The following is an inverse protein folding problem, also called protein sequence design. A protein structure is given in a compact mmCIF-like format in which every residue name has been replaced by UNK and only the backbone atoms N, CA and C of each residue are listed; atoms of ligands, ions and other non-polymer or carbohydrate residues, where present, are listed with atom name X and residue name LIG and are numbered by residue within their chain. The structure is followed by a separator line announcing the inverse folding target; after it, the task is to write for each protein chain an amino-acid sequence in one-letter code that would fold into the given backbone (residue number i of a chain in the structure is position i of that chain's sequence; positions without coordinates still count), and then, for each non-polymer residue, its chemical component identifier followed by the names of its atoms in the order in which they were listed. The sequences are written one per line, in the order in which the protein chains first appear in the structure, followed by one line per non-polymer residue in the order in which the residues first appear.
data_IF_492997235558
#
_entry.id   IF_492997235558
#
_cell.length_a   1.000
_cell.length_b   1.000
_cell.length_c   1.000
_cell.angle_alpha   90.00
_cell.angle_beta   90.00
_cell.angle_gamma   90.00
#
_symmetry.space_group_name_H-M   'P 1'
#
loop_
_entity.id
_entity.type
_entity.pdbx_description
1 polymer ?
#
# COMPACT_ATOMS: atom_id res chain seq x y z
N UNK A 1 2.82 12.30 28.09
CA UNK A 1 2.24 11.44 27.66
C UNK A 1 3.27 10.04 27.07
N UNK A 2 2.51 8.73 27.08
CA UNK A 2 3.11 7.46 26.86
C UNK A 2 3.68 7.54 25.50
N UNK A 3 5.39 6.96 25.17
CA UNK A 3 5.35 6.31 23.54
C UNK A 3 4.80 5.72 22.86
N UNK A 4 4.42 5.86 21.95
CA UNK A 4 3.92 4.79 21.20
C UNK A 4 4.93 4.51 19.88
N UNK A 5 5.11 2.95 19.70
CA UNK A 5 5.71 2.44 18.95
C UNK A 5 4.97 1.71 17.94
N UNK A 6 4.70 1.71 16.40
CA UNK A 6 3.84 1.28 15.83
C UNK A 6 5.17 -0.01 14.54
N UNK A 7 4.34 -1.34 15.49
CA UNK A 7 5.04 -2.17 14.31
C UNK A 7 4.04 -2.75 13.51
N UNK A 8 4.35 -2.48 11.82
CA UNK A 8 2.90 -2.85 10.96
C UNK A 8 2.96 -4.02 9.96
N UNK A 9 2.51 -4.76 9.59
CA UNK A 9 2.58 -5.03 8.38
C UNK A 9 1.57 -4.61 7.32
N UNK A 10 1.99 -4.81 6.26
CA UNK A 10 1.52 -3.87 4.92
C UNK A 10 1.10 -5.28 4.33
N UNK A 11 -0.40 -4.82 3.99
CA UNK A 11 -0.87 -5.35 2.98
C UNK A 11 -1.40 -4.56 1.62
N UNK A 12 -1.34 -3.14 1.79
CA UNK A 12 -1.19 -1.93 1.36
C UNK A 12 -0.41 -1.71 -0.08
N UNK A 13 -1.21 -1.76 -1.45
CA UNK A 13 -0.04 -1.79 -2.50
C UNK A 13 0.55 -0.37 -1.76
N UNK A 14 2.35 0.26 -2.27
CA UNK A 14 2.85 1.58 -1.75
C UNK A 14 3.26 1.58 -0.44
N UNK A 15 2.51 0.57 0.57
CA UNK A 15 2.52 0.72 2.14
C UNK A 15 2.49 1.86 2.79
N UNK A 16 1.86 2.53 2.26
CA UNK A 16 1.16 4.04 3.05
C UNK A 16 0.94 3.59 4.65
N UNK A 17 1.75 3.98 5.42
CA UNK A 17 0.91 3.41 7.00
C UNK A 17 -0.24 4.91 7.18
N UNK A 18 -0.45 5.41 6.24
CA UNK A 18 -2.14 6.17 6.60
C UNK A 18 -3.31 5.35 6.09
N UNK A 19 -2.84 4.27 5.24
CA UNK A 19 -4.07 3.50 4.78
C UNK A 19 -4.08 2.31 5.43
N UNK A 20 -2.89 1.84 6.24
CA UNK A 20 -2.89 0.22 7.03
C UNK A 20 -3.43 0.64 7.84
N UNK A 21 -4.91 -0.17 8.17
CA UNK A 21 -5.55 -0.20 9.42
C UNK A 21 -6.28 1.05 9.57
N UNK A 22 -6.26 2.34 7.97
CA UNK A 22 -7.11 3.59 8.51
C UNK A 22 -5.72 4.42 9.64
N UNK A 23 -4.75 3.96 9.15
CA UNK A 23 -3.47 4.92 10.06
C UNK A 23 -3.49 5.45 11.92
N UNK A 24 -3.92 4.58 12.59
CA UNK A 24 -4.79 4.81 13.73
C UNK A 24 -3.38 5.71 14.92
N UNK A 25 -1.78 6.02 14.42
CA UNK A 25 -1.52 6.30 15.05
C UNK A 25 -0.43 7.20 14.07
N UNK A 26 -0.68 7.82 13.09
CA UNK A 26 -0.63 8.72 11.80
C UNK A 26 -1.19 9.52 11.76
N UNK A 27 -0.65 10.87 11.58
CA UNK A 27 -1.65 12.20 11.61
C UNK A 27 -2.54 11.92 10.15
N UNK A 28 -3.33 12.68 10.34
CA UNK A 28 -4.36 12.42 9.17
C UNK A 28 -4.59 13.97 8.57
N UNK A 29 -4.15 13.97 7.39
CA UNK A 29 -4.12 15.59 6.88
C UNK A 29 -5.33 16.23 6.08
N UNK A 30 -6.26 15.31 5.79
CA UNK A 30 -8.00 15.97 5.50
C UNK A 30 -8.27 16.51 6.63
N UNK A 31 -9.52 17.06 6.43
CA UNK A 31 -10.35 17.71 7.43
C UNK A 31 -11.94 16.91 7.41
N UNK A 32 -12.29 17.51 8.33
CA UNK A 32 -13.71 17.58 8.66
C UNK A 32 -14.83 17.86 7.79
N UNK A 33 -14.33 19.37 7.07
CA UNK A 33 -14.75 19.85 5.69
C UNK A 33 -14.91 18.86 4.21
N UNK A 34 -13.55 18.07 4.03
CA UNK A 34 -13.16 17.14 3.58
C UNK A 34 -13.80 16.06 3.45
N UNK A 35 -14.39 15.75 4.36
CA UNK A 35 -15.68 14.97 4.82
C UNK A 35 -17.04 15.06 4.41
N UNK A 36 -17.63 16.16 4.87
CA UNK A 36 -18.56 17.05 4.33
C UNK A 36 -18.33 17.11 3.09
N UNK A 37 -17.59 17.37 2.22
CA UNK A 37 -17.60 17.47 0.99
C UNK A 37 -17.72 16.49 0.01
N UNK A 38 -17.00 15.61 0.62
CA UNK A 38 -17.34 14.25 0.16
C UNK A 38 -18.81 13.13 0.03
N UNK A 39 -19.34 13.61 1.45
CA UNK A 39 -20.56 12.82 1.72
C UNK A 39 -21.89 13.84 0.70
N UNK A 40 -21.83 14.86 0.65
CA UNK A 40 -22.13 16.14 -0.27
C UNK A 40 -22.35 15.69 -1.50
N UNK A 41 -20.99 15.20 -2.51
CA UNK A 41 -20.66 15.17 -3.58
C UNK A 41 -21.47 13.73 -3.98
N UNK A 42 -21.25 12.94 -3.03
CA UNK A 42 -22.32 11.94 -3.17
C UNK A 42 -23.87 11.49 -2.93
N UNK A 43 -24.19 12.36 -2.43
CA UNK A 43 -25.47 12.28 -2.01
C UNK A 43 -25.38 11.62 -0.69
N UNK A 44 -24.89 11.46 -0.16
CA UNK A 44 -24.95 10.72 1.26
C UNK A 44 -25.10 10.93 2.45
N UNK A 45 -26.42 10.61 2.82
CA UNK A 45 -27.15 11.30 3.81
C UNK A 45 -26.55 10.60 5.33
N UNK A 46 -26.34 11.71 6.27
CA UNK A 46 -26.22 11.31 7.41
C UNK A 46 -27.11 11.72 8.78
N UNK A 47 -27.19 10.98 10.22
CA UNK A 47 -28.02 11.33 11.09
C UNK A 47 -27.23 12.74 11.42
N UNK A 48 -28.40 13.43 11.81
CA UNK A 48 -28.30 15.00 11.84
C UNK A 48 -27.47 15.62 12.94
N UNK A 49 -27.01 14.97 14.09
CA UNK A 49 -25.93 14.57 15.33
C UNK A 49 -24.47 15.02 14.52
N UNK A 50 -24.65 13.94 13.63
CA UNK A 50 -23.10 13.20 13.17
C UNK A 50 -22.95 14.52 11.48
N UNK A 51 -23.66 15.04 11.07
CA UNK A 51 -23.73 16.59 10.31
C UNK A 51 -23.22 17.30 11.29
N UNK A 52 -23.59 17.70 12.18
CA UNK A 52 -23.47 18.98 12.84
C UNK A 52 -22.13 18.79 13.68
N UNK A 53 -21.99 17.53 14.03
CA UNK A 53 -20.23 17.42 15.04
C UNK A 53 -19.29 17.46 13.75
N UNK A 54 -19.19 17.46 12.70
CA UNK A 54 -18.50 17.17 11.62
C UNK A 54 -18.57 18.46 11.40
N UNK A 55 -19.59 19.59 10.94
CA UNK A 55 -19.62 20.98 10.72
C UNK A 55 -19.23 21.70 11.67
N UNK A 56 -19.02 21.24 12.91
CA UNK A 56 -18.45 22.07 14.35
C UNK A 56 -17.00 21.54 14.62
N UNK A 57 -16.28 21.05 13.23
CA UNK A 57 -15.13 20.21 13.50
C UNK A 57 -14.55 19.60 15.10
N UNK A 58 -15.98 19.24 15.60
CA UNK A 58 -15.89 18.20 17.23
C UNK A 58 -15.55 16.54 16.35
N UNK A 59 -15.03 16.02 15.21
CA UNK A 59 -14.58 14.96 15.10
C UNK A 59 -13.63 15.06 14.10
N UNK A 60 -12.53 16.34 14.16
CA UNK A 60 -11.79 16.48 13.36
C UNK A 60 -10.47 15.24 14.09
N UNK A 61 -9.45 15.17 13.04
CA UNK A 61 -8.64 14.24 13.68
C UNK A 61 -6.65 15.08 13.46
N UNK A 62 -6.24 14.19 14.57
CA UNK A 62 -4.85 14.89 14.55
C UNK A 62 -4.11 15.07 13.85
N UNK A 63 -3.30 16.58 13.30
CA UNK A 63 -2.91 17.18 12.00
C UNK A 63 -1.63 16.89 12.47
N UNK A 64 -0.89 16.62 10.88
CA UNK A 64 0.54 16.72 10.81
C UNK A 64 1.11 17.66 11.08
N UNK A 65 2.22 17.87 12.10
CA UNK A 65 2.85 18.67 13.08
C UNK A 65 4.20 18.96 12.82
N UNK A 66 5.00 19.96 12.45
CA UNK A 66 6.32 19.88 12.39
C UNK A 66 6.93 19.25 13.61
N UNK A 67 7.84 18.43 13.20
CA UNK A 67 9.04 17.50 14.45
C UNK A 67 7.83 16.38 15.29
N UNK A 68 6.70 16.50 15.05
CA UNK A 68 6.06 14.92 15.87
C UNK A 68 5.82 13.73 14.23
N UNK A 69 6.95 13.53 13.86
CA UNK A 69 6.95 12.61 13.31
C UNK A 69 6.10 11.14 13.90
N UNK A 70 5.39 10.00 13.76
CA UNK A 70 4.71 9.24 14.49
C UNK A 70 6.22 8.43 14.01
N UNK A 71 6.26 7.14 15.45
CA UNK A 71 7.15 5.96 15.21
C UNK A 71 6.42 4.55 14.61
N UNK A 72 6.83 4.55 13.43
CA UNK A 72 6.19 3.30 12.50
C UNK A 72 7.07 2.21 11.99
N UNK A 73 7.35 1.49 11.77
CA UNK A 73 7.86 0.85 11.07
C UNK A 73 7.64 -0.42 10.89
N UNK A 74 7.60 -0.23 9.18
CA UNK A 74 6.46 -1.79 8.62
C UNK A 74 7.75 -2.98 8.93
N UNK A 75 7.59 -4.38 9.33
CA UNK A 75 8.04 -5.13 9.84
C UNK A 75 8.21 -6.49 8.99
N UNK A 76 6.79 -6.36 7.87
CA UNK A 76 6.76 -7.17 6.73
C UNK A 76 5.77 -6.35 5.75
N UNK A 77 5.88 -6.06 4.60
CA UNK A 77 5.72 -5.86 3.42
C UNK A 77 5.77 -6.70 2.16
N UNK A 78 5.02 -6.89 1.10
CA UNK A 78 4.97 -7.37 -0.04
C UNK A 78 6.81 -7.18 -0.62
N UNK A 79 7.15 -6.67 -1.03
CA UNK A 79 8.47 -6.22 -1.18
C UNK A 79 9.83 -7.35 -0.12
N UNK A 80 9.56 -6.99 0.77
CA UNK A 80 10.28 -8.14 1.73
C UNK A 80 9.93 -9.25 1.07
N UNK A 81 8.76 -9.66 1.26
CA UNK A 81 8.40 -11.02 0.75
C UNK A 81 9.06 -11.35 -0.54
N UNK A 82 8.88 -10.40 -1.48
CA UNK A 82 9.32 -11.09 -2.93
C UNK A 82 10.49 -11.40 -3.00
N UNK A 83 11.77 -10.51 -1.98
CA UNK A 83 13.11 -10.53 -1.62
C UNK A 83 13.46 -11.53 -0.95
N UNK A 84 12.72 -11.90 -0.32
CA UNK A 84 13.05 -12.96 0.23
C UNK A 84 12.83 -14.25 -0.56
N UNK A 85 11.80 -14.45 -1.58
CA UNK A 85 11.83 -15.69 -2.67
C UNK A 85 12.74 -15.34 -3.64
N UNK A 86 13.45 -14.08 -4.07
CA UNK A 86 14.30 -13.76 -4.46
C UNK A 86 15.63 -14.58 -4.57
N UNK A 87 15.82 -14.16 -2.41
CA UNK A 87 17.39 -14.68 -2.07
C UNK A 87 16.92 -16.62 -2.46
N UNK A 88 15.86 -16.70 -2.01
CA UNK A 88 15.52 -18.36 -1.98
C UNK A 88 15.99 -18.79 -3.80
N UNK A 89 15.35 -18.34 -4.70
CA UNK A 89 15.49 -18.54 -5.58
C UNK A 89 17.67 -18.14 -6.50
N UNK A 90 17.74 -16.77 -6.17
CA UNK A 90 19.25 -17.27 -6.58
C UNK A 90 19.88 -17.99 -5.99
N UNK A 91 19.68 -18.53 -4.57
CA UNK A 91 20.69 -19.42 -3.62
C UNK A 91 20.49 -21.19 -4.18
N UNK A 92 19.10 -21.28 -5.24
CA UNK A 92 19.49 -22.30 -6.25
C UNK A 92 20.31 -22.21 -7.66
N UNK A 93 20.89 -21.16 -7.80
CA UNK A 93 21.35 -20.96 -9.06
C UNK A 93 19.99 -20.07 -10.28
N UNK A 94 18.91 -19.56 -10.18
CA UNK A 94 18.39 -18.88 -10.14
C UNK A 94 18.28 -17.70 -10.60
N UNK A 95 18.78 -17.10 -11.87
CA UNK A 95 18.91 -15.46 -12.70
C UNK A 95 17.42 -15.42 -11.74
N UNK A 96 16.88 -14.09 -11.13
CA UNK A 96 15.74 -13.60 -10.52
C UNK A 96 15.21 -11.96 -11.26
N UNK A 97 14.00 -11.72 -11.53
CA UNK A 97 13.82 -10.52 -12.42
C UNK A 97 12.33 -9.88 -11.66
N UNK A 98 12.55 -9.12 -10.39
CA UNK A 98 11.51 -8.64 -9.42
C UNK A 98 10.58 -7.67 -10.74
N UNK A 99 9.66 -7.99 -11.14
CA UNK A 99 9.02 -7.15 -12.12
C UNK A 99 8.33 -6.19 -11.33
N UNK A 100 7.79 -6.21 -10.78
CA UNK A 100 6.95 -5.34 -9.64
C UNK A 100 6.45 -5.55 -8.10
N UNK A 101 6.31 -5.07 -7.20
CA UNK A 101 5.78 -5.32 -5.81
C UNK A 101 4.01 -4.41 -5.68
N UNK A 102 3.36 -4.17 -6.81
CA UNK A 102 2.54 -3.20 -6.90
C UNK A 102 1.94 -3.45 -7.93
N UNK A 103 0.99 -4.49 -8.29
CA UNK A 103 1.38 -4.87 -9.31
C UNK A 103 -0.32 -4.78 -9.64
N UNK A 104 -1.34 -3.65 -10.39
CA UNK A 104 -2.79 -3.82 -10.55
C UNK A 104 -2.95 -3.77 -12.03
N UNK A 105 -4.41 -4.21 -12.23
CA UNK A 105 -5.15 -5.03 -13.04
C UNK A 105 -5.22 -6.42 -12.67
N UNK A 106 -6.46 -6.68 -14.36
CA UNK A 106 -7.29 -7.95 -13.94
C UNK A 106 -6.26 -8.88 -14.08
N UNK A 107 -6.38 -10.21 -13.02
CA UNK A 107 -5.40 -11.38 -13.03
C UNK A 107 -5.03 -11.94 -14.26
N UNK A 108 -6.58 -12.04 -15.08
CA UNK A 108 -6.83 -12.45 -16.25
C UNK A 108 -5.26 -11.91 -17.75
N UNK A 109 -4.86 -10.68 -17.71
CA UNK A 109 -4.51 -9.84 -18.50
C UNK A 109 -3.42 -9.90 -18.21
N UNK A 110 -2.83 -9.68 -16.89
CA UNK A 110 -1.55 -9.12 -15.96
C UNK A 110 -0.86 -11.24 -16.10
N UNK A 111 -1.78 -12.41 -16.03
CA UNK A 111 -0.91 -13.45 -16.36
C UNK A 111 -0.87 -13.63 -17.44
N UNK A 112 -1.62 -13.01 -18.72
CA UNK A 112 -0.80 -13.10 -20.13
C UNK A 112 0.04 -12.88 -20.93
N UNK A 113 0.03 -11.65 -20.08
CA UNK A 113 1.56 -10.24 -20.02
C UNK A 113 2.76 -11.62 -19.66
N UNK A 114 2.86 -12.00 -18.03
CA UNK A 114 3.76 -13.08 -17.81
C UNK A 114 3.92 -14.17 -18.71
N UNK A 115 3.34 -14.68 -19.13
CA UNK A 115 3.03 -16.19 -19.99
C UNK A 115 3.76 -15.41 -21.69
N UNK A 116 3.55 -14.36 -21.91
CA UNK A 116 4.49 -13.87 -22.67
C UNK A 116 5.99 -13.36 -22.71
N UNK A 117 6.17 -12.78 -21.81
CA UNK A 117 7.33 -12.72 -21.23
C UNK A 117 8.00 -14.22 -21.09
N UNK A 118 7.61 -15.23 -20.17
CA UNK A 118 8.29 -16.56 -19.99
C UNK A 118 8.27 -17.38 -21.38
N UNK A 119 7.19 -17.16 -22.38
CA UNK A 119 7.24 -17.64 -23.95
C UNK A 119 8.73 -17.37 -24.29
N UNK A 120 8.67 -16.05 -24.23
CA UNK A 120 9.64 -14.54 -25.14
C UNK A 120 11.39 -15.24 -24.86
N UNK A 121 11.69 -15.64 -23.21
CA UNK A 121 12.83 -15.98 -22.99
C UNK A 121 13.20 -17.18 -23.10
N UNK A 122 11.71 -18.40 -22.94
CA UNK A 122 12.06 -19.83 -23.63
C UNK A 122 12.45 -19.76 -24.85
N UNK A 123 12.02 -19.24 -25.92
CA UNK A 123 12.03 -19.28 -27.38
C UNK A 123 12.89 -18.48 -27.47
N UNK A 124 13.47 -17.31 -27.28
CA UNK A 124 14.33 -16.63 -28.20
C UNK A 124 15.31 -15.69 -26.70
N UNK A 125 15.19 -16.23 -25.40
CA UNK A 125 16.50 -15.99 -24.90
C UNK A 125 16.69 -14.21 -23.98
N UNK A 126 15.51 -13.52 -24.74
CA UNK A 126 14.76 -12.13 -24.44
C UNK A 126 14.24 -12.06 -23.69
N UNK A 127 13.73 -11.14 -22.43
CA UNK A 127 14.53 -9.72 -22.50
C UNK A 127 15.32 -10.73 -21.52
N UNK A 128 15.24 -11.56 -20.74
CA UNK A 128 16.17 -12.15 -19.90
C UNK A 128 16.99 -13.61 -20.21
N UNK A 129 18.14 -13.54 -19.67
CA UNK A 129 19.13 -14.47 -19.72
C UNK A 129 18.37 -16.45 -19.23
N UNK A 130 18.04 -17.49 -19.48
CA UNK A 130 17.91 -18.81 -19.18
C UNK A 130 19.15 -19.33 -18.22
N UNK A 131 19.13 -19.91 -17.21
CA UNK A 131 18.27 -20.06 -15.94
C UNK A 131 17.61 -18.60 -15.30
N UNK A 132 16.41 -18.47 -15.56
CA UNK A 132 15.71 -17.30 -14.35
C UNK A 132 14.36 -17.73 -14.38
N UNK A 133 13.97 -16.90 -12.79
CA UNK A 133 12.45 -16.68 -12.67
C UNK A 133 11.96 -15.30 -12.63
#
# INVERSE_FOLDING_TARGET
PARVVTLAISDVPGDDPAVIASGPTVPDATTCADALRILDRHGIGLPPVVRAALAAGALETPKPEPGQAPEVHLIATPRQSLEAAAAAARSAGLAVHLLSDEMEGESREVGAVHAALARSVARHGAPFARPCV
#
